data_IF_765528867152
#
_entry.id   IF_765528867152
#
_cell.length_a   1.000
_cell.length_b   1.000
_cell.length_c   1.000
_cell.angle_alpha   90.00
_cell.angle_beta   90.00
_cell.angle_gamma   90.00
#
_symmetry.space_group_name_H-M   'P 1'
#
loop_
_entity.id
_entity.type
_entity.pdbx_description
1 polymer ?
#
# COMPACT_ATOMS: atom_id res chain seq x y z
N UNK A 1 5.82 -25.72 -7.59
CA UNK A 1 4.99 -26.38 -6.27
C UNK A 1 5.74 -26.69 -4.64
N UNK A 2 6.91 -27.47 -4.67
CA UNK A 2 7.72 -27.14 -3.49
C UNK A 2 8.02 -26.30 -2.87
N UNK A 3 8.30 -25.02 -3.19
CA UNK A 3 8.95 -23.47 -3.07
C UNK A 3 8.00 -23.13 -2.57
N UNK A 4 6.34 -23.12 -3.29
CA UNK A 4 5.18 -22.76 -2.65
C UNK A 4 5.15 -22.93 -0.96
N UNK A 5 5.04 -23.67 -1.14
CA UNK A 5 4.56 -25.02 -0.13
C UNK A 5 5.30 -24.54 1.08
N UNK A 6 6.82 -24.16 1.06
CA UNK A 6 7.90 -23.67 1.67
C UNK A 6 7.42 -22.33 2.33
N UNK A 7 6.95 -21.62 1.34
CA UNK A 7 6.51 -20.37 1.38
C UNK A 7 5.41 -20.56 2.25
N UNK A 8 4.22 -21.33 2.24
CA UNK A 8 2.90 -20.83 2.60
C UNK A 8 3.42 -21.68 4.79
N UNK A 9 4.27 -22.84 4.45
CA UNK A 9 4.85 -23.24 5.87
C UNK A 9 5.51 -22.13 6.54
N UNK A 10 6.75 -21.42 5.97
CA UNK A 10 7.05 -20.08 6.72
C UNK A 10 6.14 -19.14 7.10
N UNK A 11 4.78 -18.58 6.13
CA UNK A 11 4.03 -18.01 6.59
C UNK A 11 3.26 -18.67 7.87
N UNK A 12 2.78 -19.57 7.96
CA UNK A 12 2.12 -20.38 8.93
C UNK A 12 2.87 -20.41 10.10
N UNK A 13 3.97 -20.87 10.28
CA UNK A 13 5.37 -20.24 11.34
C UNK A 13 4.89 -19.21 11.68
N UNK A 14 5.24 -18.25 11.41
CA UNK A 14 5.13 -16.69 10.94
C UNK A 14 3.74 -16.56 11.85
N UNK A 15 2.87 -16.94 11.44
CA UNK A 15 1.67 -16.12 12.02
C UNK A 15 1.32 -17.13 13.67
N UNK A 16 2.20 -18.02 13.20
CA UNK A 16 1.78 -18.80 15.24
C UNK A 16 2.70 -18.23 16.31
N UNK A 17 3.76 -17.34 15.80
CA UNK A 17 4.53 -16.81 16.91
C UNK A 17 3.76 -15.52 16.57
N UNK A 18 3.46 -14.53 15.67
CA UNK A 18 2.53 -13.49 15.91
C UNK A 18 1.45 -13.11 16.74
N UNK A 19 0.68 -14.56 16.25
CA UNK A 19 -0.25 -14.68 17.56
C UNK A 19 -0.05 -14.74 18.88
N UNK A 20 0.49 -15.67 18.79
CA UNK A 20 1.26 -15.81 20.51
C UNK A 20 1.51 -14.85 20.68
N UNK A 21 2.78 -13.70 19.89
CA UNK A 21 3.31 -12.52 20.52
C UNK A 21 2.20 -11.54 21.37
N UNK A 22 1.05 -11.63 20.33
CA UNK A 22 -0.12 -10.61 20.01
C UNK A 22 -0.98 -11.07 21.76
N UNK A 23 -0.79 -12.06 21.94
CA UNK A 23 -1.72 -12.30 23.37
C UNK A 23 -1.42 -11.58 24.34
N UNK A 24 0.22 -11.08 24.47
CA UNK A 24 0.75 -10.30 25.37
C UNK A 24 0.36 -8.93 25.38
N UNK A 25 0.58 -8.15 26.49
CA UNK A 25 0.54 -6.87 26.33
C UNK A 25 1.25 -5.99 25.73
N UNK A 26 2.76 -6.43 25.59
CA UNK A 26 3.63 -5.72 25.02
C UNK A 26 3.91 -5.76 23.30
N UNK A 27 3.11 -7.12 23.15
CA UNK A 27 3.04 -7.40 21.79
C UNK A 27 1.43 -6.69 21.23
N UNK A 28 0.60 -6.81 21.93
CA UNK A 28 -0.78 -5.70 21.16
C UNK A 28 -0.24 -4.11 21.43
N UNK A 29 0.45 -3.85 22.44
CA UNK A 29 1.31 -2.43 22.46
C UNK A 29 1.71 -2.16 21.13
N UNK A 30 2.94 -2.97 20.60
CA UNK A 30 3.74 -3.48 19.07
C UNK A 30 2.92 -2.98 18.23
N UNK A 31 2.23 -4.22 18.16
CA UNK A 31 0.60 -4.42 16.92
C UNK A 31 -0.02 -2.88 16.81
N UNK A 32 0.15 -2.20 18.10
CA UNK A 32 -0.90 -1.64 17.56
C UNK A 32 -0.13 -0.14 16.62
N UNK A 33 0.98 0.42 17.79
CA UNK A 33 2.03 1.34 17.16
C UNK A 33 2.34 0.69 15.10
N UNK A 34 2.55 -0.45 15.08
CA UNK A 34 2.89 -1.10 13.74
C UNK A 34 1.44 -0.19 12.61
N UNK A 35 0.33 -0.56 13.25
CA UNK A 35 -0.45 -0.36 12.67
C UNK A 35 -0.79 1.27 12.13
N UNK A 36 -0.64 1.89 13.25
CA UNK A 36 -0.62 3.24 12.90
C UNK A 36 0.40 3.94 12.20
N UNK A 37 1.62 3.22 12.33
CA UNK A 37 2.80 3.45 10.94
C UNK A 37 2.35 2.66 9.55
N UNK A 38 1.55 1.83 9.65
CA UNK A 38 1.42 1.22 8.54
C UNK A 38 0.01 2.18 7.96
N UNK A 39 -0.95 2.87 8.41
CA UNK A 39 -1.76 3.07 8.12
C UNK A 39 -1.52 4.85 7.86
N UNK A 40 -0.55 5.40 8.38
CA UNK A 40 0.13 6.87 7.66
C UNK A 40 0.98 6.58 6.96
N UNK A 41 1.74 5.36 6.89
CA UNK A 41 2.56 5.03 5.37
C UNK A 41 1.06 5.01 3.96
N UNK A 42 0.40 4.11 4.20
CA UNK A 42 -0.85 3.48 3.18
C UNK A 42 -1.14 5.46 2.96
N UNK A 43 -1.54 6.49 3.64
CA UNK A 43 -2.30 7.33 3.33
C UNK A 43 -1.32 8.27 2.76
N UNK A 44 0.05 8.48 3.01
CA UNK A 44 1.12 9.11 2.43
C UNK A 44 1.20 8.67 1.26
N UNK A 45 1.44 6.86 0.92
CA UNK A 45 0.97 6.36 -0.98
C UNK A 45 -0.06 7.21 -1.50
N UNK A 46 -1.08 7.20 -0.80
CA UNK A 46 -2.40 7.33 -1.29
C UNK A 46 -2.20 8.77 -2.15
N UNK A 47 -1.88 9.30 -1.02
CA UNK A 47 -1.78 10.94 -1.23
C UNK A 47 -0.47 11.08 -2.55
N UNK A 48 0.11 10.62 -2.33
CA UNK A 48 1.24 10.93 -4.02
C UNK A 48 0.82 10.48 -4.91
N UNK A 49 -0.20 8.94 -4.45
CA UNK A 49 -0.22 8.63 -5.94
C UNK A 49 -1.48 9.55 -6.64
N UNK A 50 -2.33 9.98 -5.81
CA UNK A 50 -3.34 11.15 -6.20
C UNK A 50 -3.21 12.65 -6.66
N UNK A 51 -1.83 12.68 -6.10
CA UNK A 51 -0.84 14.34 -7.04
C UNK A 51 -0.67 14.03 -8.26
N UNK A 52 0.28 12.24 -8.49
CA UNK A 52 0.47 12.19 -9.97
C UNK A 52 -0.60 11.83 -10.97
N UNK A 53 -1.91 11.19 -10.53
CA UNK A 53 -2.82 11.43 -11.53
C UNK A 53 -3.76 12.45 -11.52
N UNK A 54 -3.67 13.56 -10.67
CA UNK A 54 -3.81 14.90 -11.08
C UNK A 54 -3.27 15.83 -12.29
N UNK A 55 -2.03 15.55 -11.69
CA UNK A 55 -0.64 16.30 -12.55
C UNK A 55 -0.94 15.18 -14.25
N UNK A 56 -1.08 14.32 -14.42
CA UNK A 56 -1.72 12.99 -15.59
C UNK A 56 -2.72 13.90 -15.87
N UNK A 57 -3.69 14.10 -15.34
CA UNK A 57 -5.11 14.25 -15.85
C UNK A 57 -4.77 15.48 -16.69
N UNK A 58 -4.55 16.78 -15.78
CA UNK A 58 -4.18 17.95 -16.23
C UNK A 58 -3.66 18.15 -17.38
N UNK A 59 -2.70 17.53 -17.65
CA UNK A 59 -1.46 16.92 -18.90
C UNK A 59 -2.18 16.56 -20.18
N UNK A 60 -3.13 15.91 -20.06
CA UNK A 60 -4.06 14.89 -20.30
C UNK A 60 -5.31 16.06 -21.59
N UNK A 61 -5.87 16.89 -20.57
CA UNK A 61 -6.58 17.96 -20.65
C UNK A 61 -5.99 18.81 -21.70
N UNK A 62 -4.56 19.41 -21.39
CA UNK A 62 -4.05 20.41 -22.09
C UNK A 62 -3.70 20.00 -23.27
N UNK A 63 -3.24 19.19 -23.56
CA UNK A 63 -2.91 17.71 -24.97
C UNK A 63 -4.15 17.89 -25.57
N UNK A 64 -5.24 17.35 -25.53
CA UNK A 64 -6.65 17.41 -25.72
C UNK A 64 -7.25 18.22 -26.63
N UNK A 65 -7.18 19.58 -25.41
CA UNK A 65 -7.34 20.96 -26.13
C UNK A 65 -6.80 21.41 -26.97
N UNK A 66 -5.40 21.45 -27.03
CA UNK A 66 -4.10 21.59 -28.37
C UNK A 66 -4.67 20.84 -29.72
N UNK A 67 -5.40 19.38 -29.19
CA UNK A 67 -5.10 18.12 -30.26
C UNK A 67 -6.85 19.00 -31.12
N UNK A 68 -7.39 19.54 -30.17
CA UNK A 68 -9.04 20.41 -30.75
C UNK A 68 -8.78 20.96 -31.60
N UNK A 69 -7.95 22.57 -30.94
CA UNK A 69 -7.35 23.53 -31.60
C UNK A 69 -7.03 23.21 -33.18
N UNK A 70 -5.81 21.99 -33.20
CA UNK A 70 -5.34 22.27 -34.34
C UNK A 70 -6.40 21.33 -35.73
N UNK A 71 -7.45 20.71 -35.10
CA UNK A 71 -8.17 19.86 -35.94
C UNK A 71 -9.67 20.88 -36.31
N UNK A 72 -9.69 22.20 -35.98
CA UNK A 72 -10.17 22.61 -36.14
C UNK A 72 -9.56 24.08 -37.65
#
# INVERSE_FOLDING_TARGET
MKKALWLIAGIGIGFLVAHQFNQTKSGKEFFAEFDKKAKEFSDSLVDGYREREAELRSAIADAGDKVSKIAK
#
